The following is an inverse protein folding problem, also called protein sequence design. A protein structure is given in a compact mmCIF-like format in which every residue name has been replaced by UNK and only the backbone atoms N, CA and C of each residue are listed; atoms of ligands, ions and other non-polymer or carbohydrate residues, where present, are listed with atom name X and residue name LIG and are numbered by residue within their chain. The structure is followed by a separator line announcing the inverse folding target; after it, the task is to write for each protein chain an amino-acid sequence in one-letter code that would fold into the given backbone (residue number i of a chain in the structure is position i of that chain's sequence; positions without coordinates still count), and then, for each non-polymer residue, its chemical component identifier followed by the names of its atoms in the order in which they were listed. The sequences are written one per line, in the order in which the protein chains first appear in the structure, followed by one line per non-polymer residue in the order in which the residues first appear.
data_IF_604042991780
#
_entry.id   IF_604042991780
#
_cell.length_a   1.000
_cell.length_b   1.000
_cell.length_c   1.000
_cell.angle_alpha   90.00
_cell.angle_beta   90.00
_cell.angle_gamma   90.00
#
_symmetry.space_group_name_H-M   'P 1'
#
loop_
_entity.id
_entity.type
_entity.pdbx_description
1 polymer ?
#
# COMPACT_ATOMS: atom_id res chain seq x y z
N UNK A 1 -4.40 -42.76 -30.53
CA UNK A 1 -3.61 -41.95 -29.78
C UNK A 1 -4.16 -42.05 -28.73
N UNK A 2 -3.93 -42.67 -27.25
CA UNK A 2 -4.31 -42.14 -26.19
C UNK A 2 -3.44 -40.67 -25.89
N UNK A 3 -3.97 -39.52 -25.45
CA UNK A 3 -3.59 -38.53 -24.98
C UNK A 3 -4.47 -37.70 -23.44
N UNK A 4 -3.21 -38.19 -22.67
CA UNK A 4 -3.57 -37.27 -21.15
C UNK A 4 -3.57 -35.75 -21.08
N UNK A 5 -4.39 -35.36 -20.32
CA UNK A 5 -4.74 -34.32 -20.02
C UNK A 5 -2.99 -33.62 -19.12
N UNK A 6 -2.78 -32.89 -19.79
CA UNK A 6 -1.62 -32.16 -19.27
C UNK A 6 -1.79 -30.50 -18.44
N UNK A 7 -2.85 -30.06 -19.41
CA UNK A 7 -3.04 -28.40 -18.66
C UNK A 7 -2.90 -28.10 -17.54
N UNK A 8 -1.85 -26.45 -17.46
CA UNK A 8 -1.40 -25.95 -16.46
C UNK A 8 -2.77 -25.00 -15.63
N UNK A 9 -3.15 -25.47 -14.58
CA UNK A 9 -3.98 -24.66 -13.27
C UNK A 9 -3.45 -24.10 -12.51
N UNK A 10 -4.09 -22.82 -12.13
CA UNK A 10 -3.85 -21.96 -11.47
C UNK A 10 -3.36 -22.83 -9.83
N UNK A 11 -2.33 -22.47 -9.43
CA UNK A 11 -1.82 -22.66 -7.93
C UNK A 11 -3.28 -22.65 -6.80
N UNK A 12 -2.65 -23.15 -5.81
CA UNK A 12 -3.69 -23.09 -4.40
C UNK A 12 -3.50 -22.18 -4.06
N UNK A 13 -4.96 -21.20 -3.75
CA UNK A 13 -4.61 -20.01 -3.26
C UNK A 13 -4.30 -18.94 -3.52
N UNK A 14 -3.83 -18.96 -4.91
CA UNK A 14 -4.02 -17.82 -5.92
C UNK A 14 -5.23 -17.40 -6.85
N UNK A 15 -5.76 -16.42 -6.90
CA UNK A 15 -7.00 -16.09 -7.56
C UNK A 15 -6.94 -14.39 -8.23
N UNK A 16 -7.37 -14.28 -8.99
CA UNK A 16 -7.49 -12.91 -10.02
C UNK A 16 -7.71 -12.88 -11.01
N UNK A 17 -7.83 -11.53 -11.97
CA UNK A 17 -8.09 -11.47 -13.24
C UNK A 17 -6.95 -11.55 -14.15
N UNK A 18 -6.95 -12.30 -15.43
CA UNK A 18 -6.15 -12.72 -16.47
C UNK A 18 -6.09 -11.17 -17.44
N UNK A 19 -4.82 -10.59 -16.54
CA UNK A 19 -4.73 -9.41 -17.71
C UNK A 19 -4.10 -8.92 -19.02
N UNK A 20 -3.67 -10.70 -19.26
CA UNK A 20 -2.55 -10.78 -20.83
C UNK A 20 -1.83 -12.33 -20.85
N UNK A 21 -2.24 -12.37 -22.18
CA UNK A 21 -1.77 -13.93 -22.64
C UNK A 21 0.12 -13.59 -24.00
N UNK A 22 0.36 -14.26 -23.93
CA UNK A 22 2.26 -13.99 -24.22
C UNK A 22 1.67 -15.22 -24.75
N UNK A 23 2.13 -15.41 -25.90
CA UNK A 23 2.13 -16.82 -27.10
C UNK A 23 3.77 -16.50 -27.23
N UNK A 24 4.46 -17.29 -27.51
CA UNK A 24 5.70 -17.28 -27.43
C UNK A 24 6.32 -18.59 -29.04
N UNK A 25 6.41 -18.43 -30.13
CA UNK A 25 6.12 -19.55 -30.58
C UNK A 25 7.42 -19.73 -31.67
N UNK A 26 8.15 -20.88 -31.46
CA UNK A 26 10.09 -20.94 -32.50
C UNK A 26 9.32 -20.70 -33.41
N UNK A 27 8.35 -20.30 -34.30
CA UNK A 27 7.85 -20.33 -35.85
C UNK A 27 8.18 -18.73 -36.15
N UNK A 28 7.62 -17.99 -35.25
CA UNK A 28 8.02 -17.05 -35.11
C UNK A 28 9.40 -15.91 -34.64
N UNK A 29 10.02 -16.91 -34.77
CA UNK A 29 11.91 -16.59 -34.34
C UNK A 29 11.93 -16.11 -33.36
N UNK A 30 11.57 -16.59 -31.74
CA UNK A 30 11.58 -16.17 -30.26
C UNK A 30 12.37 -17.16 -29.96
N UNK A 31 13.33 -16.53 -29.26
CA UNK A 31 13.91 -17.58 -28.40
C UNK A 31 13.83 -18.53 -27.28
N UNK A 32 13.48 -19.73 -27.77
CA UNK A 32 12.83 -20.68 -26.88
C UNK A 32 14.05 -21.59 -26.40
N UNK A 33 14.15 -22.00 -25.29
CA UNK A 33 14.79 -23.47 -25.08
C UNK A 33 14.23 -24.75 -26.11
N UNK A 34 15.98 -24.99 -26.00
CA UNK A 34 16.16 -26.64 -26.82
C UNK A 34 14.64 -27.47 -25.86
N UNK A 35 14.11 -28.17 -27.19
CA UNK A 35 12.83 -29.21 -26.59
C UNK A 35 11.33 -28.21 -26.54
N UNK A 36 11.61 -27.38 -26.73
CA UNK A 36 10.49 -26.03 -26.52
C UNK A 36 9.55 -25.37 -27.74
N UNK A 37 8.39 -25.79 -28.15
CA UNK A 37 8.21 -25.63 -29.52
C UNK A 37 7.59 -23.74 -29.31
N UNK A 38 6.65 -24.34 -28.11
CA UNK A 38 5.68 -23.25 -28.22
C UNK A 38 5.79 -22.64 -26.26
N UNK A 39 5.57 -21.78 -26.49
CA UNK A 39 5.25 -21.12 -24.18
C UNK A 39 4.66 -20.15 -24.51
N UNK A 40 3.21 -20.65 -23.25
CA UNK A 40 2.23 -19.59 -23.32
C UNK A 40 2.62 -19.00 -22.04
N UNK A 41 2.46 -18.02 -21.74
CA UNK A 41 2.63 -17.12 -20.48
C UNK A 41 1.32 -16.19 -20.10
N UNK A 42 0.75 -16.75 -18.98
CA UNK A 42 -0.42 -15.82 -18.28
C UNK A 42 -0.53 -15.15 -17.57
N UNK A 43 -0.69 -13.75 -17.48
CA UNK A 43 -0.20 -12.88 -16.69
C UNK A 43 -1.73 -12.92 -15.72
N UNK A 44 -1.43 -13.00 -14.29
CA UNK A 44 -2.99 -12.27 -13.42
C UNK A 44 -2.63 -11.65 -12.69
N UNK A 45 -3.84 -10.77 -12.23
CA UNK A 45 -3.53 -9.67 -11.46
C UNK A 45 -4.78 -9.96 -10.51
N UNK A 46 -4.31 -9.51 -9.16
CA UNK A 46 -5.04 -9.68 -7.78
C UNK A 46 -5.05 -8.42 -7.45
N UNK A 47 -5.98 -7.71 -6.90
CA UNK A 47 -6.17 -6.86 -5.98
C UNK A 47 -6.33 -6.88 -4.00
N UNK A 48 -5.56 -6.59 -4.06
CA UNK A 48 -5.35 -7.12 -2.24
C UNK A 48 -5.61 -5.78 -1.76
N UNK A 49 -6.55 -6.16 -0.94
CA UNK A 49 -7.29 -5.34 -0.04
C UNK A 49 -6.38 -5.33 1.34
N UNK A 50 -6.52 -3.90 2.30
CA UNK A 50 -6.22 -4.32 4.01
C UNK A 50 -6.62 -5.07 4.46
N UNK A 51 -6.03 -6.20 5.33
CA UNK A 51 -6.60 -7.50 5.63
C UNK A 51 -6.08 -7.63 7.38
N UNK A 52 -6.74 -8.11 8.13
CA UNK A 52 -6.08 -8.13 9.36
C UNK A 52 -4.78 -9.29 9.61
N UNK A 53 -3.70 -9.03 9.88
CA UNK A 53 -2.92 -9.08 9.77
C UNK A 53 -1.65 -8.66 9.31
N UNK A 54 -1.86 -8.07 8.31
CA UNK A 54 -1.38 -6.84 7.21
C UNK A 54 -0.38 -6.24 8.11
N UNK A 55 0.81 -5.58 7.41
CA UNK A 55 2.02 -4.70 8.45
C UNK A 55 2.24 -3.59 7.52
N UNK A 56 1.95 -2.75 8.73
CA UNK A 56 1.76 -1.78 8.32
C UNK A 56 2.97 -0.74 9.21
N UNK A 57 3.89 0.42 8.42
CA UNK A 57 4.87 1.35 9.01
C UNK A 57 5.03 2.33 8.99
N UNK A 58 5.39 3.20 9.98
CA UNK A 58 5.26 4.70 9.18
C UNK A 58 7.05 4.55 9.16
N UNK A 59 6.97 6.54 8.76
CA UNK A 59 8.70 6.84 8.51
C UNK A 59 9.31 7.17 9.36
N UNK A 60 8.87 7.09 10.50
CA UNK A 60 10.12 7.14 11.67
C UNK A 60 10.00 5.48 12.48
N UNK A 61 9.89 4.78 11.95
CA UNK A 61 9.94 2.94 12.74
C UNK A 61 9.39 2.78 13.28
N UNK A 62 7.96 3.20 13.40
CA UNK A 62 6.90 2.53 13.89
C UNK A 62 6.15 1.46 13.21
N UNK A 63 6.14 0.15 13.58
CA UNK A 63 5.90 -0.85 12.81
C UNK A 63 4.83 -1.45 13.53
N UNK A 64 3.79 -1.90 12.98
CA UNK A 64 2.55 -2.47 13.77
C UNK A 64 1.88 -3.66 12.56
N UNK A 65 1.07 -4.37 13.13
CA UNK A 65 0.54 -5.68 12.30
C UNK A 65 -0.96 -4.77 12.87
N UNK A 66 -1.98 -5.18 11.65
CA UNK A 66 -3.39 -4.64 11.60
C UNK A 66 -3.93 -5.52 12.66
N UNK A 67 -4.67 -5.38 13.65
CA UNK A 67 -5.01 -5.72 14.96
C UNK A 67 -6.46 -6.21 14.72
N UNK A 68 -7.23 -5.01 14.31
CA UNK A 68 -8.41 -5.18 13.83
C UNK A 68 -8.98 -4.11 12.65
N UNK A 69 -9.94 -4.59 12.07
CA UNK A 69 -10.57 -3.44 11.07
C UNK A 69 -12.07 -3.66 12.17
N UNK A 70 -12.36 -1.86 12.15
CA UNK A 70 -13.74 -1.75 13.01
C UNK A 70 -14.47 -1.10 12.09
N UNK A 71 -15.65 -1.62 12.43
CA UNK A 71 -16.68 -0.41 11.37
C UNK A 71 -16.80 0.81 11.59
N UNK A 72 -17.35 1.94 10.67
CA UNK A 72 -17.32 3.56 10.95
C UNK A 72 -17.69 3.90 12.41
N UNK A 73 -18.94 3.19 13.06
CA UNK A 73 -19.82 3.36 14.05
C UNK A 73 -19.23 3.01 15.07
N UNK A 74 -17.89 2.41 14.77
CA UNK A 74 -17.67 1.92 16.54
C UNK A 74 -16.30 2.78 16.56
N UNK A 75 -15.46 3.46 15.46
CA UNK A 75 -14.80 3.99 15.35
C UNK A 75 -14.59 5.58 16.65
N UNK A 76 -13.11 5.91 16.99
CA UNK A 76 -13.50 7.25 17.46
C UNK A 76 -13.65 8.46 16.77
N UNK A 77 -14.66 9.43 16.94
CA UNK A 77 -15.32 10.72 16.01
C UNK A 77 -14.66 11.76 16.53
N UNK A 78 -14.47 12.79 16.11
CA UNK A 78 -14.00 14.34 16.26
C UNK A 78 -15.41 15.07 16.36
N UNK A 79 -14.78 16.63 16.90
CA UNK A 79 -16.39 17.12 17.45
C UNK A 79 -17.13 17.72 16.29
N UNK A 80 -16.63 17.73 14.83
CA UNK A 80 -17.53 17.62 13.62
C UNK A 80 -17.94 16.58 13.03
N UNK A 81 -17.88 15.28 13.68
CA UNK A 81 -18.93 14.10 13.19
C UNK A 81 -18.00 13.37 12.54
N UNK A 82 -16.79 13.57 12.15
CA UNK A 82 -15.77 13.05 11.03
C UNK A 82 -14.76 11.57 12.22
N UNK A 83 -14.87 10.27 11.49
CA UNK A 83 -14.32 9.18 12.15
C UNK A 83 -12.61 9.03 12.27
N UNK A 84 -12.14 8.45 12.76
CA UNK A 84 -11.04 8.57 12.75
C UNK A 84 -10.52 7.00 11.86
N UNK A 85 -9.65 6.99 10.95
CA UNK A 85 -9.32 6.09 10.15
C UNK A 85 -8.23 5.03 10.82
N UNK A 86 -7.23 5.77 11.46
CA UNK A 86 -6.20 4.68 12.60
C UNK A 86 -5.63 5.25 13.77
N UNK A 87 -5.99 3.90 14.60
CA UNK A 87 -5.43 4.13 16.37
C UNK A 87 -4.21 3.33 16.30
N UNK A 88 -3.29 4.19 16.85
CA UNK A 88 -2.02 4.15 16.95
C UNK A 88 -1.57 4.25 18.95
N UNK A 89 -1.49 3.02 19.22
CA UNK A 89 -0.42 2.73 20.88
C UNK A 89 0.32 4.01 21.31
N UNK A 90 -0.15 4.87 21.81
CA UNK A 90 1.36 6.09 22.54
C UNK A 90 2.06 5.56 23.01
N UNK A 91 2.20 4.31 23.64
CA UNK A 91 3.37 3.28 24.32
C UNK A 91 4.51 3.16 23.66
N UNK A 92 4.75 3.32 22.25
CA UNK A 92 5.50 2.86 21.18
C UNK A 92 6.34 4.10 20.96
N UNK A 93 5.46 4.79 21.63
CA UNK A 93 6.49 6.62 20.87
C UNK A 93 7.60 7.04 22.34
N UNK A 94 7.68 7.36 23.31
CA UNK A 94 8.38 7.81 24.08
C UNK A 94 9.47 6.67 24.44
N UNK A 95 9.60 5.43 24.60
CA UNK A 95 10.03 4.24 24.09
C UNK A 95 11.04 4.40 23.30
N UNK A 96 10.32 4.87 22.36
CA UNK A 96 11.48 4.84 20.54
C UNK A 96 11.86 5.97 20.29
N UNK A 97 11.85 7.02 21.35
CA UNK A 97 12.45 8.16 21.28
C UNK A 97 11.72 8.86 19.49
N UNK A 98 10.83 8.23 19.00
CA UNK A 98 10.31 8.47 17.81
C UNK A 98 9.89 10.19 17.92
N UNK A 99 9.37 10.87 18.29
CA UNK A 99 9.18 12.24 18.64
C UNK A 99 8.22 12.88 16.98
N UNK A 100 9.39 12.65 16.32
CA UNK A 100 9.16 13.00 14.45
C UNK A 100 7.73 12.81 14.26
N UNK A 101 7.51 11.26 14.65
CA UNK A 101 6.15 10.72 14.34
C UNK A 101 4.87 11.67 14.95
N UNK A 102 4.90 12.52 16.15
CA UNK A 102 4.09 12.98 16.82
C UNK A 102 3.95 14.92 15.77
N UNK A 103 5.22 15.24 15.62
CA UNK A 103 5.59 16.58 14.96
C UNK A 103 4.71 16.23 13.20
N UNK A 104 4.98 15.47 12.94
CA UNK A 104 4.51 14.58 11.62
C UNK A 104 2.82 14.47 11.27
N UNK A 105 2.42 14.30 12.75
CA UNK A 105 0.72 14.31 12.72
C UNK A 105 0.58 15.79 12.95
N UNK A 106 0.78 16.75 13.41
CA UNK A 106 0.49 17.97 13.73
C UNK A 106 0.86 18.92 12.57
N UNK A 107 1.67 18.78 12.37
CA UNK A 107 1.68 18.91 10.64
C UNK A 107 0.80 18.68 9.80
N UNK A 108 0.88 17.70 9.25
CA UNK A 108 -0.36 16.94 8.69
C UNK A 108 -1.81 17.70 9.38
N UNK A 109 -1.82 17.85 10.34
CA UNK A 109 -3.13 18.75 10.57
C UNK A 109 -3.62 20.04 10.14
N UNK A 110 -2.45 20.83 10.33
CA UNK A 110 -2.60 22.08 9.67
C UNK A 110 -2.36 22.15 8.57
N UNK A 111 -1.83 21.51 7.68
CA UNK A 111 -1.53 21.31 6.24
C UNK A 111 -3.56 20.81 5.65
N UNK A 112 -4.09 20.26 6.31
CA UNK A 112 -5.37 19.95 6.09
C UNK A 112 -6.30 20.50 6.27
N UNK A 113 -5.77 21.31 7.08
CA UNK A 113 -7.06 22.50 7.88
C UNK A 113 -6.25 23.58 6.90
N UNK A 114 -5.98 23.84 6.11
CA UNK A 114 -4.84 24.61 4.95
C UNK A 114 -4.27 25.70 6.11
N UNK A 115 -3.35 25.88 4.98
CA UNK A 115 -2.06 26.90 5.84
C UNK A 115 -2.00 28.36 4.54
N UNK A 116 -2.35 29.59 5.43
CA UNK A 116 -1.93 30.62 4.38
C UNK A 116 -0.63 31.59 4.47
N UNK A 117 0.52 31.09 3.73
CA UNK A 117 1.74 31.39 4.41
C UNK A 117 1.07 33.19 3.55
N UNK A 118 1.78 34.31 4.18
CA UNK A 118 1.72 35.20 3.69
C UNK A 118 3.58 35.75 3.32
N UNK A 119 3.39 35.44 1.95
CA UNK A 119 4.44 35.80 1.66
C UNK A 119 5.24 37.48 1.67
N UNK A 120 4.21 38.33 2.15
CA UNK A 120 4.77 40.12 2.02
C UNK A 120 4.71 39.91 3.89
N UNK A 121 4.79 38.96 4.90
CA UNK A 121 5.38 39.31 5.98
C UNK A 121 6.41 39.74 6.23
N UNK A 122 6.84 40.66 7.16
CA UNK A 122 7.89 41.80 7.13
C UNK A 122 8.71 40.99 8.48
N UNK A 123 7.90 39.77 9.10
CA UNK A 123 8.34 39.35 10.25
C UNK A 123 9.87 38.51 9.70
N UNK A 124 10.81 38.62 10.37
CA UNK A 124 11.99 38.08 9.93
C UNK A 124 12.26 36.38 9.80
N UNK A 125 11.68 36.24 10.98
CA UNK A 125 11.23 34.28 11.07
C UNK A 125 10.76 33.68 9.71
N UNK A 126 9.50 34.48 9.43
CA UNK A 126 8.72 33.97 8.24
C UNK A 126 9.60 34.17 7.01
N UNK A 127 10.31 35.21 6.37
CA UNK A 127 11.05 35.32 5.10
C UNK A 127 12.06 34.48 5.51
N UNK A 128 12.89 33.69 6.61
CA UNK A 128 13.69 32.73 6.09
C UNK A 128 13.80 31.46 5.79
N UNK A 129 11.83 31.00 6.03
CA UNK A 129 11.36 29.92 6.26
C UNK A 129 10.92 29.46 4.47
N UNK A 130 11.33 30.32 3.93
CA UNK A 130 11.02 30.49 2.26
C UNK A 130 12.33 30.29 1.82
#
# INVERSE_FOLDING_TARGET
REVRDTSMKVPHGETGKVIGVRVFSREDDDDLAAGVNEMVRVYVAQKRKIQDGDKLAGRHGNKGVVGKILPQEDMPFLPDGTPIDIILNTHGVPRRMNIGQVLEVHLGWLAKAGWKVDTDSQDPKIQKML
#
